data_IF_492463164413
#
_entry.id   IF_492463164413
#
_cell.length_a   1.000
_cell.length_b   1.000
_cell.length_c   1.000
_cell.angle_alpha   90.00
_cell.angle_beta   90.00
_cell.angle_gamma   90.00
#
_symmetry.space_group_name_H-M   'P 1'
#
loop_
_entity.id
_entity.type
_entity.pdbx_description
1 polymer ?
#
# COMPACT_ATOMS: atom_id res chain seq x y z
N UNK A 1 1.79 -12.55 -2.56
CA UNK A 1 3.14 -12.44 -0.88
C UNK A 1 3.95 -11.66 -1.15
N UNK A 2 3.99 -10.36 -0.50
CA UNK A 2 4.61 -9.21 -0.63
C UNK A 2 6.05 -10.19 -0.43
N UNK A 3 6.94 -9.88 -0.83
CA UNK A 3 8.49 -10.11 -1.13
C UNK A 3 8.88 -10.94 0.73
N UNK A 4 9.04 -11.86 0.95
CA UNK A 4 9.08 -12.78 2.44
C UNK A 4 10.29 -11.66 2.74
N UNK A 5 10.38 -11.08 3.60
CA UNK A 5 11.48 -10.77 4.19
C UNK A 5 12.98 -12.29 4.80
N UNK A 6 13.95 -11.97 4.32
CA UNK A 6 14.60 -13.44 5.00
C UNK A 6 14.36 -14.12 6.20
N UNK A 7 13.79 -13.66 6.78
CA UNK A 7 13.27 -13.62 8.26
C UNK A 7 12.05 -14.35 8.69
N UNK A 8 10.95 -14.25 7.04
CA UNK A 8 9.60 -14.69 7.61
C UNK A 8 9.31 -15.42 8.06
N UNK A 9 9.71 -16.57 8.43
CA UNK A 9 9.35 -18.02 9.43
C UNK A 9 10.12 -17.72 10.42
N UNK A 10 10.70 -16.81 10.86
CA UNK A 10 11.50 -17.13 12.29
C UNK A 10 10.42 -16.55 13.13
N UNK A 11 9.93 -17.33 14.23
CA UNK A 11 9.74 -17.22 15.42
C UNK A 11 9.84 -15.87 16.38
N UNK A 12 9.20 -15.03 16.70
CA UNK A 12 9.02 -13.87 17.64
C UNK A 12 9.43 -14.50 18.95
N UNK A 13 10.37 -14.09 19.77
CA UNK A 13 10.57 -14.61 21.36
C UNK A 13 10.22 -13.26 21.91
N UNK A 14 10.16 -12.52 21.77
CA UNK A 14 9.43 -10.84 22.98
C UNK A 14 9.68 -9.64 21.86
N UNK A 15 9.22 -8.55 22.47
CA UNK A 15 9.37 -7.41 21.96
C UNK A 15 10.54 -6.84 21.71
N UNK A 16 12.05 -7.19 22.18
CA UNK A 16 13.23 -6.59 22.10
C UNK A 16 13.71 -7.26 20.41
N UNK A 17 13.06 -8.69 19.75
CA UNK A 17 13.17 -8.85 18.43
C UNK A 17 12.07 -7.97 17.53
N UNK A 18 11.18 -7.62 17.67
CA UNK A 18 10.06 -6.48 16.93
C UNK A 18 11.17 -5.21 16.71
N UNK A 19 11.61 -4.73 18.25
CA UNK A 19 12.48 -3.55 17.69
C UNK A 19 13.74 -3.22 17.13
N UNK A 20 14.39 -4.67 17.19
CA UNK A 20 15.06 -5.18 16.39
C UNK A 20 15.63 -4.96 15.45
N UNK A 21 14.08 -5.92 14.56
CA UNK A 21 13.65 -5.76 13.30
C UNK A 21 13.83 -4.47 12.70
N UNK A 22 13.31 -3.36 13.43
CA UNK A 22 13.38 -2.02 12.41
C UNK A 22 15.31 -1.49 12.91
N UNK A 23 15.64 -1.56 13.99
CA UNK A 23 16.97 -1.24 13.90
C UNK A 23 17.80 -1.80 13.08
N UNK A 24 17.76 -3.34 12.38
CA UNK A 24 18.33 -4.01 11.35
C UNK A 24 18.42 -3.21 10.60
N UNK A 25 17.04 -2.54 9.89
CA UNK A 25 17.12 -1.35 8.54
C UNK A 25 17.44 -0.63 8.47
N UNK A 26 17.85 -0.06 9.28
CA UNK A 26 18.79 1.18 9.18
C UNK A 26 20.11 1.12 8.13
N UNK A 27 20.09 2.13 7.38
CA UNK A 27 20.86 1.88 6.06
C UNK A 27 22.16 2.83 6.79
N UNK A 28 23.22 2.45 6.62
CA UNK A 28 24.52 3.94 6.03
C UNK A 28 23.84 5.34 5.65
N UNK A 29 24.37 6.30 5.76
CA UNK A 29 24.07 7.42 5.26
C UNK A 29 24.83 7.40 3.48
N UNK A 30 23.78 7.54 3.00
CA UNK A 30 23.82 7.33 1.41
C UNK A 30 23.88 6.52 0.68
N UNK A 31 23.74 4.94 1.57
CA UNK A 31 22.69 3.33 1.20
C UNK A 31 21.25 3.32 1.28
N UNK A 32 20.63 4.39 1.42
CA UNK A 32 19.15 4.77 1.61
C UNK A 32 18.80 3.79 0.33
N UNK A 33 17.47 3.71 0.27
CA UNK A 33 17.47 3.63 -1.21
C UNK A 33 15.70 3.97 -1.67
N UNK A 34 15.29 4.18 -2.55
CA UNK A 34 13.82 4.65 -3.17
C UNK A 34 13.06 3.83 -3.54
N UNK A 35 12.08 3.53 -3.07
CA UNK A 35 11.40 2.46 -3.68
C UNK A 35 9.46 3.12 -4.25
N UNK A 36 8.98 3.11 -5.71
CA UNK A 36 7.87 4.09 -5.98
C UNK A 36 6.99 2.40 -6.01
N UNK A 37 5.48 2.69 -5.41
CA UNK A 37 4.80 2.18 -6.04
C UNK A 37 3.67 3.02 -6.24
N UNK A 38 2.43 2.44 -7.39
CA UNK A 38 1.71 2.75 -7.83
C UNK A 38 0.69 2.23 -8.57
N UNK A 39 -0.85 2.37 -8.78
CA UNK A 39 -2.04 1.74 -8.76
C UNK A 39 -2.94 2.48 -9.91
N UNK A 40 -3.79 0.99 -10.87
CA UNK A 40 -3.57 1.66 -12.23
C UNK A 40 -5.21 1.19 -12.41
N UNK A 41 -6.32 1.76 -11.60
CA UNK A 41 -7.50 1.17 -12.42
C UNK A 41 -7.87 0.96 -13.76
N UNK A 42 -7.93 -0.08 -13.76
CA UNK A 42 -8.41 -1.29 -15.34
C UNK A 42 -10.15 -0.71 -15.83
N UNK A 43 -10.45 -0.14 -17.21
CA UNK A 43 -11.58 -0.20 -17.60
C UNK A 43 -11.64 -0.94 -19.14
N UNK A 44 -12.83 -0.96 -19.78
CA UNK A 44 -13.20 -1.29 -20.81
C UNK A 44 -12.87 -0.57 -21.86
N UNK A 45 -12.12 -0.33 -22.91
CA UNK A 45 -12.15 0.97 -23.57
C UNK A 45 -13.33 1.49 -24.37
N UNK A 46 -14.20 -0.08 -24.71
CA UNK A 46 -15.53 -0.05 -25.20
C UNK A 46 -16.65 -0.55 -24.27
N UNK A 47 -17.68 -0.34 -24.58
CA UNK A 47 -18.98 -1.03 -23.72
C UNK A 47 -18.99 0.14 -22.34
N UNK A 48 -18.62 1.58 -22.42
CA UNK A 48 -19.26 2.43 -21.63
C UNK A 48 -18.07 2.47 -20.11
N UNK A 49 -16.81 2.04 -20.81
CA UNK A 49 -15.75 2.10 -19.42
C UNK A 49 -15.94 1.63 -18.72
N UNK A 50 -16.94 0.39 -18.44
CA UNK A 50 -17.16 -0.59 -17.11
C UNK A 50 -15.33 -1.07 -16.89
N UNK A 51 -15.72 -1.17 -14.84
CA UNK A 51 -14.61 -2.10 -14.19
C UNK A 51 -14.69 -3.14 -15.46
N UNK A 52 -12.98 -3.53 -15.12
CA UNK A 52 -12.83 -4.97 -15.63
C UNK A 52 -12.77 -6.18 -14.56
N UNK A 53 -13.14 -7.21 -14.99
CA UNK A 53 -12.93 -8.05 -13.42
C UNK A 53 -12.46 -8.99 -14.05
N UNK A 54 -12.29 -9.76 -12.65
CA UNK A 54 -11.06 -11.01 -12.70
C UNK A 54 -10.99 -11.94 -13.92
N UNK A 55 -11.83 -12.55 -13.90
CA UNK A 55 -12.56 -12.89 -15.26
C UNK A 55 -13.14 -12.54 -16.25
N UNK A 56 -12.93 -12.33 -17.47
CA UNK A 56 -13.67 -11.43 -18.19
C UNK A 56 -15.35 -12.24 -18.57
N UNK A 57 -16.00 -11.37 -19.03
CA UNK A 57 -17.59 -11.53 -19.21
C UNK A 57 -17.83 -11.18 -21.06
N UNK A 58 -19.22 -12.28 -21.24
CA UNK A 58 -19.04 -11.71 -22.76
C UNK A 58 -18.40 -11.78 -23.45
N UNK A 59 -17.45 -12.28 -23.66
CA UNK A 59 -16.15 -12.55 -24.69
C UNK A 59 -15.05 -11.63 -24.38
N UNK A 60 -15.46 -10.48 -23.33
CA UNK A 60 -14.63 -10.00 -23.37
C UNK A 60 -13.02 -10.53 -21.87
N UNK A 61 -12.28 -9.92 -22.78
CA UNK A 61 -10.97 -10.03 -21.74
C UNK A 61 -10.48 -9.87 -20.45
N UNK A 62 -10.15 -10.50 -18.98
CA UNK A 62 -10.37 -10.09 -17.76
C UNK A 62 -8.82 -9.58 -17.13
N UNK A 63 -9.09 -9.15 -16.02
CA UNK A 63 -7.49 -9.06 -15.65
C UNK A 63 -6.99 -10.44 -15.67
N UNK A 64 -7.25 -11.62 -15.19
CA UNK A 64 -6.27 -12.60 -15.73
C UNK A 64 -5.38 -13.01 -16.79
N UNK A 65 -6.50 -12.94 -18.03
CA UNK A 65 -6.05 -12.51 -19.52
C UNK A 65 -4.57 -11.95 -19.31
N UNK A 66 -4.92 -10.78 -18.82
CA UNK A 66 -3.71 -9.62 -18.68
C UNK A 66 -2.53 -10.22 -18.09
N UNK A 67 -2.46 -10.84 -16.86
CA UNK A 67 -1.24 -11.58 -15.80
C UNK A 67 -0.99 -12.96 -16.65
N UNK A 68 -1.80 -13.27 -17.63
CA UNK A 68 -1.54 -14.42 -18.37
C UNK A 68 -0.57 -14.45 -19.21
N UNK A 69 -0.85 -13.08 -20.06
CA UNK A 69 -0.20 -12.50 -21.50
C UNK A 69 1.71 -12.11 -20.58
N UNK A 70 1.42 -11.10 -19.29
CA UNK A 70 2.66 -10.91 -19.20
C UNK A 70 3.12 -11.72 -18.47
N UNK A 71 3.39 -13.25 -18.27
CA UNK A 71 3.53 -14.41 -17.76
C UNK A 71 4.33 -14.62 -19.19
N UNK A 72 3.37 -14.89 -19.81
CA UNK A 72 3.72 -15.99 -21.69
C UNK A 72 4.33 -14.72 -22.39
N UNK A 73 4.17 -13.81 -22.05
CA UNK A 73 4.76 -12.87 -23.42
C UNK A 73 5.99 -11.93 -23.03
N UNK A 74 6.11 -11.69 -21.63
CA UNK A 74 7.30 -10.66 -21.14
C UNK A 74 7.94 -10.85 -19.87
N UNK A 75 7.77 -12.31 -19.56
CA UNK A 75 8.77 -13.27 -18.88
C UNK A 75 8.69 -13.24 -17.01
N UNK A 76 7.44 -12.47 -16.82
CA UNK A 76 7.06 -12.38 -15.37
C UNK A 76 7.00 -13.83 -15.30
N UNK A 77 7.11 -13.82 -13.58
CA UNK A 77 7.23 -14.92 -13.19
C UNK A 77 5.81 -14.82 -11.72
N UNK A 78 4.73 -16.06 -11.95
CA UNK A 78 3.42 -15.71 -12.09
C UNK A 78 3.48 -16.24 -10.07
N UNK A 79 2.70 -15.14 -9.10
CA UNK A 79 2.68 -15.43 -7.99
C UNK A 79 1.42 -15.98 -7.89
N UNK A 80 0.55 -17.03 -7.05
CA UNK A 80 -0.64 -18.27 -6.52
C UNK A 80 -0.65 -17.48 -5.50
N UNK A 81 -2.21 -17.37 -5.23
CA UNK A 81 -3.10 -17.72 -4.03
C UNK A 81 -4.03 -18.69 -4.14
N UNK A 82 -3.56 -19.80 -3.44
CA UNK A 82 -3.74 -21.37 -3.74
C UNK A 82 -4.27 -21.38 -5.93
N UNK A 83 -5.42 -21.81 -6.23
CA UNK A 83 -5.31 -21.58 -7.97
C UNK A 83 -5.50 -20.51 -8.94
N UNK A 84 -5.26 -19.07 -8.15
CA UNK A 84 -5.56 -18.09 -8.51
C UNK A 84 -4.20 -17.05 -8.58
N UNK A 85 -3.71 -17.13 -10.75
CA UNK A 85 -2.62 -16.15 -10.45
C UNK A 85 -3.48 -14.66 -10.09
N UNK A 86 -2.74 -14.22 -9.45
CA UNK A 86 -3.01 -12.60 -8.35
C UNK A 86 -2.00 -11.82 -8.65
N UNK A 87 -0.64 -12.01 -8.90
CA UNK A 87 0.89 -11.61 -8.85
C UNK A 87 1.73 -11.66 -9.63
N UNK A 88 2.69 -11.06 -9.76
CA UNK A 88 3.52 -11.30 -10.60
C UNK A 88 4.80 -10.80 -10.18
N UNK A 89 5.80 -11.22 -10.11
CA UNK A 89 7.36 -11.05 -9.91
C UNK A 89 8.73 -11.07 -11.23
N UNK A 90 9.45 -10.15 -11.45
CA UNK A 90 10.35 -9.71 -12.33
C UNK A 90 11.38 -8.62 -11.57
N UNK A 91 12.97 -9.26 -11.97
CA UNK A 91 13.85 -8.00 -11.08
C UNK A 91 13.50 -7.15 -10.43
N UNK A 92 13.40 -7.64 -9.39
CA UNK A 92 12.56 -7.24 -7.95
C UNK A 92 11.61 -6.26 -8.01
N UNK A 93 10.68 -6.19 -8.99
CA UNK A 93 9.51 -5.29 -9.39
C UNK A 93 8.58 -6.37 -9.16
N UNK A 94 7.37 -6.10 -8.32
CA UNK A 94 6.11 -6.48 -8.68
C UNK A 94 4.89 -6.04 -9.18
N UNK A 95 3.58 -7.14 -10.09
CA UNK A 95 2.49 -6.14 -9.54
C UNK A 95 2.02 -7.24 -8.64
N UNK A 96 0.81 -6.63 -8.28
CA UNK A 96 -0.40 -6.92 -7.64
C UNK A 96 -1.71 -6.48 -8.16
N UNK A 97 -2.45 -7.33 -7.72
CA UNK A 97 -4.19 -6.44 -7.89
C UNK A 97 -4.94 -6.23 -6.18
N UNK A 98 -5.18 -5.00 -6.27
CA UNK A 98 -5.99 -4.13 -5.02
C UNK A 98 -7.10 -4.70 -5.23
N UNK A 99 -8.06 -4.29 -4.27
CA UNK A 99 -9.56 -5.16 -4.08
C UNK A 99 -10.97 -4.61 -5.02
N UNK A 100 -10.42 -3.48 -6.03
CA UNK A 100 -11.71 -3.47 -7.25
C UNK A 100 -10.78 -3.65 -8.48
N UNK A 101 -9.18 -4.56 -8.61
CA UNK A 101 -8.81 -4.76 -9.49
C UNK A 101 -8.22 -3.68 -9.70
N UNK A 102 -7.19 -2.82 -9.11
CA UNK A 102 -6.60 -1.75 -10.04
C UNK A 102 -5.19 -2.36 -9.28
N UNK A 103 -4.43 -2.30 -10.96
CA UNK A 103 -3.21 -2.76 -11.18
C UNK A 103 -1.88 -2.24 -10.56
N UNK A 104 -1.60 -2.75 -9.08
CA UNK A 104 -0.44 -2.01 -8.43
C UNK A 104 1.44 -2.23 -9.35
N UNK A 105 1.55 -1.47 -9.27
CA UNK A 105 3.80 -1.56 -9.81
C UNK A 105 4.01 -1.54 -8.00
N UNK A 106 4.67 -2.40 -7.72
CA UNK A 106 5.70 -2.25 -6.72
C UNK A 106 7.30 -2.20 -7.02
N UNK A 107 7.82 -0.98 -7.09
CA UNK A 107 8.98 -0.99 -8.23
C UNK A 107 10.13 -1.22 -7.12
N UNK A 108 11.39 -2.01 -8.17
CA UNK A 108 12.47 -2.18 -7.09
C UNK A 108 13.24 -0.93 -6.41
N UNK A 109 13.89 -1.89 -5.11
CA UNK A 109 14.43 -0.39 -4.47
C UNK A 109 15.90 -0.05 -5.53
N UNK A 110 16.07 1.16 -5.75
CA UNK A 110 16.82 1.78 -6.44
C UNK A 110 17.58 2.82 -5.76
N UNK A 111 18.86 3.74 -6.59
CA UNK A 111 19.51 4.43 -5.30
C UNK A 111 19.26 6.11 -5.80
N UNK A 112 18.46 6.27 -6.29
CA UNK A 112 18.35 7.63 -7.03
C UNK A 112 16.61 7.89 -7.72
N UNK A 113 15.90 8.95 -7.93
CA UNK A 113 14.67 9.40 -8.95
C UNK A 113 14.76 9.08 -10.01
N UNK A 114 16.12 8.82 -10.58
CA UNK A 114 16.26 9.23 -12.35
C UNK A 114 15.87 7.54 -12.36
N UNK A 115 16.51 6.62 -11.69
CA UNK A 115 16.58 5.12 -11.73
C UNK A 115 14.75 5.09 -11.03
N UNK A 116 14.01 5.68 -10.43
CA UNK A 116 12.95 5.49 -10.15
C UNK A 116 11.79 5.90 -11.56
N UNK A 117 12.03 6.77 -12.23
CA UNK A 117 11.64 7.39 -13.24
C UNK A 117 11.80 6.47 -14.69
N UNK A 118 12.75 6.16 -14.72
CA UNK A 118 12.90 5.04 -16.10
C UNK A 118 12.22 3.70 -15.85
N UNK A 119 12.02 3.21 -14.56
CA UNK A 119 11.52 1.94 -14.66
C UNK A 119 9.88 2.13 -14.37
N UNK A 120 10.15 3.26 -13.53
CA UNK A 120 8.24 3.91 -13.81
C UNK A 120 7.89 3.71 -15.39
N UNK A 121 8.62 4.30 -16.28
CA UNK A 121 8.08 4.67 -17.70
C UNK A 121 8.27 3.37 -18.21
N UNK A 122 8.98 2.39 -18.30
CA UNK A 122 8.93 0.99 -18.89
C UNK A 122 8.10 0.38 -18.36
N UNK A 123 7.74 0.18 -17.11
CA UNK A 123 6.40 -0.50 -16.22
C UNK A 123 4.93 0.04 -17.11
N UNK A 124 5.11 1.19 -17.36
CA UNK A 124 3.73 2.03 -17.74
C UNK A 124 3.54 1.46 -19.42
N UNK A 125 4.73 1.48 -19.74
CA UNK A 125 4.72 1.33 -21.46
C UNK A 125 4.06 -0.04 -21.32
N UNK A 126 5.13 -1.33 -21.18
CA UNK A 126 5.05 -2.76 -20.68
C UNK A 126 3.06 -3.07 -20.81
N UNK A 127 2.59 -2.10 -19.80
CA UNK A 127 1.80 -2.62 -19.10
C UNK A 127 0.48 -2.38 -20.11
N UNK A 128 0.50 -0.91 -20.92
CA UNK A 128 -0.31 0.00 -21.95
C UNK A 128 0.05 -0.83 -23.17
N UNK A 129 0.99 -1.37 -24.00
CA UNK A 129 0.68 -2.56 -24.48
C UNK A 129 -0.04 -3.97 -24.35
N UNK A 130 0.28 -4.55 -23.49
CA UNK A 130 -0.34 -5.70 -22.97
C UNK A 130 -1.83 -5.14 -22.84
N UNK A 131 -2.54 -4.38 -21.86
CA UNK A 131 -3.76 -4.21 -21.84
C UNK A 131 -4.58 -3.60 -23.43
N UNK A 132 -3.79 -3.06 -24.04
CA UNK A 132 -4.34 -2.33 -25.12
C UNK A 132 -4.65 -3.61 -26.33
N UNK A 133 -3.45 -4.57 -25.90
CA UNK A 133 -4.37 -5.87 -26.87
C UNK A 133 -5.38 -6.76 -26.45
N UNK A 134 -6.35 -6.32 -25.20
CA UNK A 134 -6.96 -6.80 -24.34
C UNK A 134 -7.93 -5.74 -24.00
N UNK A 135 -8.32 -4.64 -25.26
CA UNK A 135 -9.32 -4.25 -25.20
C UNK A 135 -9.47 -3.10 -23.64
N UNK A 136 -8.25 -3.19 -22.68
CA UNK A 136 -8.46 -2.85 -21.53
C UNK A 136 -7.57 -0.99 -21.43
N UNK A 137 -7.60 -0.79 -21.21
CA UNK A 137 -7.01 0.80 -20.77
C UNK A 137 -7.36 1.09 -19.27
N UNK A 138 -5.97 1.92 -18.90
CA UNK A 138 -5.68 2.09 -17.59
C UNK A 138 -6.42 3.27 -17.25
N UNK A 139 -6.56 3.74 -15.57
CA UNK A 139 -6.79 5.19 -15.40
C UNK A 139 -5.77 5.66 -14.84
N UNK A 140 -5.54 7.20 -14.96
CA UNK A 140 -4.18 7.98 -14.54
C UNK A 140 -5.42 9.03 -13.26
N UNK A 141 -6.27 8.36 -12.62
CA UNK A 141 -6.83 9.12 -11.36
C UNK A 141 -6.75 8.52 -10.71
N UNK A 142 -6.93 8.85 -9.06
CA UNK A 142 -7.35 8.41 -8.03
C UNK A 142 -8.24 7.96 -7.36
N UNK A 143 -9.83 8.39 -8.40
CA UNK A 143 -11.20 7.21 -8.20
C UNK A 143 -11.72 7.09 -8.95
N UNK A 144 -12.42 6.09 -8.92
CA UNK A 144 -13.42 5.65 -9.85
C UNK A 144 -14.46 7.03 -10.35
N UNK A 145 -14.16 7.33 -11.46
CA UNK A 145 -14.71 8.47 -11.63
C UNK A 145 -16.19 8.39 -11.57
N UNK A 146 -16.76 6.99 -12.45
CA UNK A 146 -17.98 6.85 -12.35
C UNK A 146 -19.01 5.94 -11.69
N UNK A 147 -18.55 5.22 -10.73
CA UNK A 147 -18.62 3.66 -10.20
C UNK A 147 -18.42 4.09 -8.81
N UNK A 148 -18.92 3.44 -7.65
CA UNK A 148 -18.83 3.24 -6.55
C UNK A 148 -18.72 1.55 -6.44
N UNK A 149 -18.18 1.38 -4.81
CA UNK A 149 -17.85 0.32 -4.44
C UNK A 149 -18.70 -1.22 -4.58
N UNK A 150 -19.65 -0.74 -4.26
CA UNK A 150 -21.22 -1.62 -4.71
C UNK A 150 -21.09 -2.41 -6.41
N UNK A 151 -20.14 -1.61 -7.08
CA UNK A 151 -19.95 -1.39 -9.00
C UNK A 151 -18.74 -2.03 -9.31
N UNK A 152 -17.88 -2.17 -8.33
CA UNK A 152 -16.21 -2.68 -8.82
C UNK A 152 -16.32 -3.87 -8.80
N UNK A 153 -15.45 -4.55 -9.25
CA UNK A 153 -15.44 -6.36 -9.76
C UNK A 153 -15.19 -7.03 -7.60
N UNK A 154 -14.96 -7.70 -7.60
CA UNK A 154 -13.79 -8.53 -6.25
C UNK A 154 -13.18 -9.31 -6.95
N UNK A 155 -11.50 -9.60 -6.10
CA UNK A 155 -10.15 -9.91 -6.79
C UNK A 155 -10.58 -11.06 -5.69
N UNK A 156 -9.52 -12.06 -6.25
CA UNK A 156 -10.06 -13.51 -5.71
C UNK A 156 -8.46 -13.43 -4.66
N UNK A 157 -8.88 -12.67 -3.62
CA UNK A 157 -8.07 -13.02 -2.41
C UNK A 157 -8.64 -12.89 -1.44
N UNK A 158 -8.26 -14.15 -0.74
CA UNK A 158 -9.13 -14.44 0.84
C UNK A 158 -9.41 -13.07 1.48
N UNK A 159 -7.93 -12.31 1.60
CA UNK A 159 -7.98 -11.06 2.62
C UNK A 159 -9.23 -10.25 2.46
N UNK A 160 -9.65 -9.90 0.95
CA UNK A 160 -10.24 -9.32 0.67
C UNK A 160 -11.82 -9.08 1.06
N UNK A 161 -12.41 -10.62 1.15
CA UNK A 161 -13.25 -10.60 1.50
C UNK A 161 -13.55 -11.04 2.87
N UNK A 162 -12.82 -10.68 4.01
CA UNK A 162 -12.37 -10.24 5.56
C UNK A 162 -12.63 -8.90 5.62
N UNK A 163 -12.02 -7.91 4.55
CA UNK A 163 -12.38 -6.74 4.52
C UNK A 163 -13.82 -6.17 4.21
N UNK A 164 -14.12 -7.05 3.43
CA UNK A 164 -15.39 -6.62 2.72
C UNK A 164 -16.42 -6.80 4.39
N UNK A 165 -16.00 -8.21 4.91
CA UNK A 165 -17.04 -7.94 6.11
C UNK A 165 -17.02 -7.63 7.29
N UNK A 166 -16.08 -7.15 7.55
CA UNK A 166 -15.27 -6.19 8.54
C UNK A 166 -16.29 -4.79 8.40
N UNK A 167 -15.60 -4.38 7.22
CA UNK A 167 -16.27 -3.12 6.56
C UNK A 167 -17.95 -3.23 6.81
N UNK A 168 -18.55 -3.76 6.29
CA UNK A 168 -20.04 -3.94 7.11
C UNK A 168 -20.55 -4.08 8.36
N UNK A 169 -19.50 -4.58 9.06
CA UNK A 169 -19.81 -4.84 10.70
C UNK A 169 -19.41 -3.54 10.93
N UNK A 170 -18.59 -2.99 10.59
CA UNK A 170 -18.21 -1.45 11.13
C UNK A 170 -18.90 -0.50 10.72
N UNK A 171 -19.81 -0.58 10.24
CA UNK A 171 -20.72 0.27 9.12
C UNK A 171 -19.93 1.78 8.57
N UNK A 172 -18.72 1.21 7.96
CA UNK A 172 -18.02 2.46 7.17
C UNK A 172 -18.08 3.69 6.62
N UNK A 173 -18.29 4.50 6.68
CA UNK A 173 -18.71 5.93 5.85
C UNK A 173 -17.82 5.28 4.44
N UNK A 174 -18.74 5.24 3.64
CA UNK A 174 -18.17 5.10 2.02
C UNK A 174 -17.96 3.38 1.99
N UNK A 175 -18.47 2.69 2.72
CA UNK A 175 -18.36 1.28 2.76
C UNK A 175 -17.27 0.61 1.98
N UNK A 176 -17.09 0.43 0.82
CA UNK A 176 -15.57 -0.68 0.44
C UNK A 176 -15.07 0.21 -0.81
N UNK A 177 -16.09 1.68 -0.77
CA UNK A 177 -15.19 2.47 -1.78
C UNK A 177 -13.62 2.96 -1.54
N UNK A 178 -13.07 3.41 0.19
CA UNK A 178 -12.06 3.31 0.14
C UNK A 178 -10.81 2.35 -0.27
N UNK A 179 -11.17 0.96 -0.24
CA UNK A 179 -10.52 -0.09 -0.87
C UNK A 179 -10.39 -0.43 -2.73
N UNK A 180 -12.07 -0.17 -2.57
CA UNK A 180 -12.14 -0.91 -4.25
C UNK A 180 -12.51 0.37 -5.18
N UNK A 181 -12.13 1.43 -4.99
CA UNK A 181 -12.48 2.81 -5.95
C UNK A 181 -11.36 3.48 -5.75
N UNK A 182 -10.27 3.26 -5.25
CA UNK A 182 -9.24 4.65 -5.12
C UNK A 182 -8.11 4.23 -5.40
N UNK A 183 -7.01 5.17 -5.89
CA UNK A 183 -6.05 4.60 -6.36
C UNK A 183 -4.50 5.56 -5.60
N UNK A 184 -3.99 5.01 -5.70
CA UNK A 184 -2.48 5.73 -5.27
C UNK A 184 -0.99 5.92 -5.57
N UNK A 185 -0.57 6.88 -5.52
CA UNK A 185 0.76 6.50 -5.61
C UNK A 185 1.78 6.90 -4.16
N UNK A 186 2.75 5.89 -3.82
CA UNK A 186 3.11 6.00 -2.99
C UNK A 186 4.93 6.09 -3.05
N UNK A 187 5.58 6.27 -2.00
CA UNK A 187 7.25 6.10 -2.07
C UNK A 187 7.73 5.73 -0.78
N UNK A 188 8.38 5.17 -0.96
CA UNK A 188 9.51 4.28 0.14
C UNK A 188 10.96 4.27 0.25
N UNK A 189 11.02 4.74 1.51
CA UNK A 189 12.57 5.70 2.10
C UNK A 189 12.72 4.67 3.30
N UNK A 190 14.12 4.51 2.91
CA UNK A 190 15.35 3.66 4.38
C UNK A 190 15.69 5.16 4.98
N UNK A 191 15.85 5.00 6.00
CA UNK A 191 16.29 5.77 7.34
C UNK A 191 17.47 5.52 7.68
N UNK A 192 18.58 6.10 8.91
CA UNK A 192 19.62 6.10 8.67
C UNK A 192 19.88 5.32 9.78
N UNK A 193 19.00 5.75 11.04
CA UNK A 193 19.05 5.46 12.11
C UNK A 193 17.84 5.54 12.99
N UNK A 194 17.67 5.13 14.34
CA UNK A 194 15.92 6.23 15.01
C UNK A 194 15.82 7.16 14.98
N UNK A 195 17.34 8.19 14.99
CA UNK A 195 16.65 10.02 15.49
C UNK A 195 16.42 10.13 13.77
N UNK A 196 17.30 9.66 12.90
CA UNK A 196 16.81 9.98 11.68
C UNK A 196 15.59 9.64 10.95
N UNK A 197 14.92 8.32 11.44
CA UNK A 197 13.84 8.27 11.36
C UNK A 197 12.61 8.59 12.06
N UNK A 198 12.83 8.94 13.10
CA UNK A 198 11.95 10.50 13.88
C UNK A 198 11.33 11.61 13.25
N UNK A 199 13.39 11.91 12.93
CA UNK A 199 12.74 12.95 12.46
C UNK A 199 12.11 13.37 10.95
N UNK A 200 12.14 11.91 10.02
CA UNK A 200 12.15 11.88 8.71
C UNK A 200 10.35 11.92 9.04
N UNK A 201 10.03 10.95 10.44
CA UNK A 201 8.43 10.72 9.95
C UNK A 201 7.75 11.51 10.78
N UNK A 202 8.08 12.37 11.22
CA UNK A 202 7.59 13.82 11.82
C UNK A 202 7.40 14.82 10.97
N UNK A 203 8.70 15.31 10.07
CA UNK A 203 8.07 15.69 8.89
C UNK A 203 7.30 15.13 7.73
N UNK A 204 7.56 14.16 7.35
CA UNK A 204 6.34 13.68 6.11
C UNK A 204 4.96 13.59 6.55
N UNK A 205 4.80 12.95 8.31
CA UNK A 205 3.23 13.34 8.67
C UNK A 205 2.66 15.14 8.49
N UNK A 206 3.53 15.44 9.09
CA UNK A 206 3.15 17.18 8.78
C UNK A 206 3.12 17.70 7.98
N UNK A 207 3.80 17.19 6.88
CA UNK A 207 4.01 17.65 5.18
C UNK A 207 3.03 16.73 4.31
N UNK A 208 2.52 15.51 4.50
CA UNK A 208 1.78 15.09 4.06
C UNK A 208 0.39 15.90 3.51
N UNK A 209 -0.47 16.58 4.38
CA UNK A 209 -1.66 17.43 3.68
C UNK A 209 -1.19 18.37 2.43
N UNK A 210 -0.38 18.55 2.25
CA UNK A 210 0.94 19.36 1.33
C UNK A 210 0.88 18.81 0.43
N UNK A 211 1.36 17.55 0.60
CA UNK A 211 1.61 16.56 -0.54
C UNK A 211 0.19 15.79 -1.72
N UNK A 212 -0.46 15.74 -0.17
CA UNK A 212 -2.22 15.54 -1.02
C UNK A 212 -2.62 16.53 -1.35
N UNK A 213 -2.94 18.04 -1.17
CA UNK A 213 -3.13 19.19 -1.96
C UNK A 213 -2.26 19.22 -3.43
N UNK A 214 -1.26 19.00 -3.35
CA UNK A 214 -0.44 19.12 -4.63
C UNK A 214 -0.30 17.88 -5.48
N UNK A 215 -0.92 17.32 -5.40
CA UNK A 215 -0.90 15.57 -5.59
C UNK A 215 -2.41 15.66 -6.18
N UNK A 216 -3.08 16.17 -5.65
CA UNK A 216 -4.93 16.14 -5.41
C UNK A 216 -5.36 15.57 -7.40
N UNK A 217 -6.10 14.24 -7.20
CA UNK A 217 -6.37 13.88 -8.80
C UNK A 217 -7.47 13.08 -9.11
N UNK A 218 -8.31 13.51 -8.36
CA UNK A 218 -9.38 12.76 -8.61
C UNK A 218 -11.15 13.38 -7.90
N UNK A 219 -11.81 14.35 -8.86
CA UNK A 219 -12.55 15.00 -8.49
C UNK A 219 -13.92 14.49 -8.94
N UNK A 220 -14.03 13.76 -9.31
CA UNK A 220 -15.27 13.24 -9.92
C UNK A 220 -15.50 12.01 -9.01
N UNK A 221 -16.77 11.38 -8.84
CA UNK A 221 -17.70 10.31 -8.24
C UNK A 221 -18.44 10.15 -8.72
N UNK A 222 -19.41 9.00 -9.34
CA UNK A 222 -20.54 8.62 -9.76
C UNK A 222 -20.69 9.49 -11.18
N UNK A 223 -19.90 10.09 -12.00
CA UNK A 223 -20.20 10.35 -13.19
C UNK A 223 -20.54 12.18 -13.16
N UNK A 224 -20.07 12.49 -11.73
CA UNK A 224 -20.35 14.10 -11.68
C UNK A 224 -18.99 14.62 -10.77
N UNK A 225 -19.00 16.22 -10.58
CA UNK A 225 -18.17 16.73 -9.74
C UNK A 225 -18.29 16.36 -8.36
N UNK A 226 -17.25 15.47 -7.68
CA UNK A 226 -17.41 15.15 -6.12
C UNK A 226 -17.53 16.03 -5.12
N UNK A 227 -17.26 17.52 -5.37
CA UNK A 227 -17.37 18.93 -4.19
C UNK A 227 -15.46 18.63 -3.82
N UNK A 228 -14.95 17.69 -4.19
CA UNK A 228 -13.02 17.61 -3.27
C UNK A 228 -12.41 17.87 -4.87
N UNK A 229 -11.08 17.66 -4.54
CA UNK A 229 -9.98 18.01 -5.20
C UNK A 229 -9.47 16.57 -5.32
N UNK A 230 -9.49 16.07 -3.76
CA UNK A 230 -9.26 14.63 -3.76
C UNK A 230 -10.27 13.75 -2.98
N UNK A 231 -10.91 13.10 -3.76
CA UNK A 231 -12.30 12.24 -3.16
C UNK A 231 -11.40 11.26 -2.67
N UNK A 232 -10.32 10.39 -3.34
CA UNK A 232 -9.72 9.17 -2.33
C UNK A 232 -9.19 10.09 -0.72
N UNK A 233 -8.51 11.24 -0.47
CA UNK A 233 -7.92 11.81 0.79
C UNK A 233 -9.25 11.69 1.57
N UNK A 234 -10.45 12.22 0.78
CA UNK A 234 -11.73 12.32 1.73
C UNK A 234 -12.06 11.16 2.26
N UNK A 235 -12.27 9.75 1.29
CA UNK A 235 -12.79 8.71 1.07
C UNK A 235 -12.20 8.38 2.60
N UNK A 236 -10.61 8.12 2.49
CA UNK A 236 -9.87 7.48 3.12
C UNK A 236 -9.44 7.81 4.42
N UNK A 237 -10.08 9.37 4.75
CA UNK A 237 -9.61 9.86 5.87
C UNK A 237 -11.37 9.56 6.64
N UNK A 238 -12.22 9.21 6.61
CA UNK A 238 -13.55 8.65 6.82
C UNK A 238 -13.41 7.14 6.91
N UNK A 239 -12.77 6.51 6.43
CA UNK A 239 -12.29 5.08 5.68
C UNK A 239 -12.19 4.15 7.33
N UNK A 240 -12.81 3.63 7.68
CA UNK A 240 -12.99 2.32 8.80
C UNK A 240 -12.75 3.22 10.48
N UNK A 241 -13.19 4.57 10.13
CA UNK A 241 -12.66 5.51 11.15
C UNK A 241 -11.29 5.96 11.77
N UNK A 242 -10.36 6.28 10.25
CA UNK A 242 -9.29 6.54 10.12
C UNK A 242 -8.64 5.30 10.78
N UNK A 243 -9.07 3.72 11.01
CA UNK A 243 -8.66 2.91 11.87
C UNK A 243 -8.37 2.83 12.68
N UNK A 244 -6.91 4.08 13.25
CA UNK A 244 -6.08 3.66 14.11
C UNK A 244 -5.78 5.45 14.33
N UNK A 245 -5.91 6.37 13.58
CA UNK A 245 -4.85 7.56 13.70
C UNK A 245 -4.62 7.75 12.52
N UNK A 246 -4.94 8.45 11.44
CA UNK A 246 -5.19 8.29 9.78
C UNK A 246 -3.69 9.69 9.77
N UNK A 247 -3.73 10.29 10.93
CA UNK A 247 -2.16 11.28 11.22
C UNK A 247 -1.07 10.60 12.01
N UNK A 248 -1.52 9.67 12.64
CA UNK A 248 -0.50 8.73 13.19
C UNK A 248 0.35 9.38 14.85
N UNK A 249 -0.59 10.56 15.30
CA UNK A 249 -0.46 10.81 16.88
C UNK A 249 0.51 10.65 17.38
N UNK A 250 1.16 9.24 17.85
CA UNK A 250 2.06 8.62 18.53
C UNK A 250 3.46 9.26 18.37
N UNK A 251 4.12 9.44 17.10
CA UNK A 251 4.75 10.09 16.19
C UNK A 251 5.23 11.09 16.99
N UNK A 252 4.58 11.71 17.45
CA UNK A 252 4.89 13.41 17.91
C UNK A 252 4.68 13.23 19.47
N UNK A 253 4.82 12.38 20.24
CA UNK A 253 4.82 11.88 21.48
C UNK A 253 6.11 11.80 22.13
N UNK A 254 6.39 12.15 23.00
CA UNK A 254 7.93 12.57 23.54
C UNK A 254 8.34 11.07 24.13
N UNK A 255 9.67 10.82 23.54
CA UNK A 255 10.17 9.74 23.87
C UNK A 255 9.72 8.48 22.56
N UNK A 256 9.30 9.08 21.27
CA UNK A 256 8.89 8.55 20.52
C UNK A 256 10.55 7.94 19.60
N UNK A 257 10.21 6.65 19.09
CA UNK A 257 11.47 5.93 18.39
C UNK A 257 10.86 4.97 17.91
N UNK A 258 11.53 3.25 17.58
CA UNK A 258 11.16 2.02 17.44
C UNK A 258 10.06 1.63 18.77
N UNK A 259 11.05 1.94 19.80
CA UNK A 259 10.37 0.74 21.07
C UNK A 259 8.98 1.07 20.93
N UNK A 260 8.54 2.37 20.89
CA UNK A 260 7.09 3.05 21.42
C UNK A 260 6.44 2.78 20.20
N UNK A 261 6.91 2.64 18.86
CA UNK A 261 6.15 2.68 18.07
C UNK A 261 5.80 1.03 17.95
N UNK A 262 6.45 -0.02 18.12
CA UNK A 262 6.28 -1.48 18.48
C UNK A 262 5.08 -1.68 19.78
N UNK A 263 5.33 -0.89 20.63
CA UNK A 263 3.87 -0.56 21.80
C UNK A 263 2.81 -0.61 20.96
N UNK A 264 2.58 0.48 20.33
CA UNK A 264 1.29 1.08 19.24
C UNK A 264 1.49 0.01 18.62
N UNK A 265 1.96 -0.63 17.60
CA UNK A 265 1.89 -2.14 16.68
C UNK A 265 1.33 -2.63 17.26
N UNK A 266 1.49 -3.21 18.76
CA UNK A 266 1.03 -4.81 19.58
C UNK A 266 -0.26 -4.41 19.50
N UNK A 267 -0.69 -2.75 20.40
CA UNK A 267 -1.85 -3.16 21.05
C UNK A 267 -2.71 -2.81 19.58
N UNK A 268 -2.83 -2.64 18.65
CA UNK A 268 -3.44 -2.45 17.65
C UNK A 268 -4.45 -3.81 17.23
N UNK A 269 -5.55 -3.82 17.02
CA UNK A 269 -6.55 -4.83 16.59
C UNK A 269 -5.99 -5.44 15.27
N UNK A 270 -5.79 -6.66 15.54
CA UNK A 270 -5.27 -7.17 14.23
C UNK A 270 -6.39 -7.34 13.54
N UNK A 271 -6.57 -7.08 12.02
CA UNK A 271 -7.16 -7.69 10.99
C UNK A 271 -7.54 -8.89 10.87
N UNK A 272 -6.63 -9.93 11.11
CA UNK A 272 -6.85 -11.28 10.96
C UNK A 272 -5.23 -11.54 10.40
N UNK A 273 -5.19 -12.97 10.50
CA UNK A 273 -3.48 -13.81 10.08
C UNK A 273 -4.26 -15.18 9.29
N UNK A 274 -2.73 -15.35 8.41
CA UNK A 274 -2.49 -16.26 7.34
C UNK A 274 -2.34 -17.63 8.45
N UNK A 275 -3.42 -18.54 7.60
CA UNK A 275 -3.15 -19.86 8.38
C UNK A 275 -3.44 -20.93 7.00
N UNK A 276 -2.94 -21.68 7.06
CA UNK A 276 -2.75 -22.85 5.62
C UNK A 276 -2.43 -21.76 4.28
N UNK A 277 -2.32 -20.37 4.15
CA UNK A 277 -2.28 -19.43 3.08
C UNK A 277 -3.87 -18.93 2.92
N UNK A 278 -4.45 -18.94 4.05
CA UNK A 278 -5.67 -18.53 3.90
C UNK A 278 -6.07 -17.09 5.06
N UNK A 279 -6.18 -16.50 4.84
CA UNK A 279 -6.71 -15.17 5.68
C UNK A 279 -7.66 -15.32 6.68
N UNK A 280 -7.48 -15.52 8.29
CA UNK A 280 -8.59 -15.64 9.01
C UNK A 280 -9.01 -14.47 9.95
N UNK A 281 -10.27 -14.37 9.88
CA UNK A 281 -10.48 -13.00 11.07
C UNK A 281 -10.33 -13.60 12.78
N UNK A 282 -9.30 -13.02 13.27
CA UNK A 282 -9.28 -13.03 14.85
C UNK A 282 -10.46 -12.38 15.74
N UNK A 283 -11.29 -11.71 15.29
CA UNK A 283 -11.97 -11.30 15.96
C UNK A 283 -12.16 -9.99 16.81
N UNK A 284 -11.08 -9.57 16.29
CA UNK A 284 -10.48 -8.22 17.03
C UNK A 284 -9.12 -8.40 17.96
N UNK A 285 -8.69 -9.49 18.45
CA UNK A 285 -7.39 -9.55 19.25
C UNK A 285 -6.13 -9.07 18.73
N UNK A 286 -5.49 -8.63 19.04
CA UNK A 286 -4.41 -7.58 18.94
C UNK A 286 -3.32 -8.39 18.73
N UNK A 287 -1.96 -7.70 18.05
CA UNK A 287 -0.79 -8.78 17.61
C UNK A 287 0.01 -9.36 19.22
N UNK A 288 -0.29 -8.50 20.51
CA UNK A 288 0.11 -8.59 21.54
C UNK A 288 -0.48 -9.84 22.10
N UNK A 289 -2.12 -10.20 21.86
CA UNK A 289 -2.51 -11.17 22.13
C UNK A 289 -1.84 -12.42 21.36
N UNK A 290 -1.81 -12.56 20.39
CA UNK A 290 -0.98 -13.35 19.43
C UNK A 290 0.16 -14.20 20.35
N UNK A 291 0.95 -12.95 20.77
CA UNK A 291 2.24 -13.54 21.44
C UNK A 291 2.39 -13.88 22.31
N UNK A 292 1.08 -13.91 23.18
CA UNK A 292 0.97 -14.45 24.11
C UNK A 292 0.43 -15.56 24.50
N UNK A 293 -0.47 -16.26 22.88
CA UNK A 293 -0.77 -17.44 22.66
C UNK A 293 -2.11 -17.38 23.04
N UNK A 294 -2.96 -15.56 23.13
CA UNK A 294 -4.62 -15.94 23.47
C UNK A 294 -5.17 -16.34 22.29
N UNK A 295 -4.96 -16.18 20.81
CA UNK A 295 -5.64 -16.10 19.77
C UNK A 295 -6.64 -17.49 19.37
N UNK A 296 -7.44 -17.51 19.72
CA UNK A 296 -8.49 -18.80 19.76
C UNK A 296 -8.53 -19.60 17.89
N UNK A 297 -8.11 -18.88 17.30
CA UNK A 297 -8.13 -19.51 15.77
C UNK A 297 -6.27 -20.17 15.39
N UNK A 298 -5.69 -20.36 16.46
CA UNK A 298 -4.13 -20.79 16.68
C UNK A 298 -3.76 -20.72 18.06
N UNK A 299 -4.65 -21.74 18.79
CA UNK A 299 -4.22 -21.76 20.31
C UNK A 299 -2.65 -21.60 20.58
N UNK A 300 -2.03 -22.37 19.65
CA UNK A 300 -0.79 -22.82 20.26
C UNK A 300 0.81 -22.33 19.03
N UNK A 301 0.35 -21.72 18.02
CA UNK A 301 1.23 -20.92 17.23
C UNK A 301 1.80 -19.32 18.00
N UNK A 302 2.97 -19.34 17.95
CA UNK A 302 4.10 -17.84 18.29
C UNK A 302 3.85 -17.38 16.34
N UNK A 303 3.84 -16.05 16.68
CA UNK A 303 3.33 -15.35 15.63
C UNK A 303 5.39 -15.08 15.04
N UNK A 304 4.88 -15.21 13.68
CA UNK A 304 6.28 -15.18 13.20
C UNK A 304 6.59 -13.68 12.70
N UNK A 305 7.96 -13.10 11.63
CA UNK A 305 8.22 -11.68 11.55
C UNK A 305 7.31 -11.91 9.86
N UNK A 306 6.62 -12.81 9.16
CA UNK A 306 5.40 -12.54 8.32
C UNK A 306 4.44 -12.25 8.72
N UNK A 307 4.21 -12.43 10.17
CA UNK A 307 2.44 -12.59 10.24
C UNK A 307 2.43 -10.58 10.95
N UNK A 308 4.35 -10.41 11.46
CA UNK A 308 4.52 -9.08 11.68
C UNK A 308 4.40 -8.18 11.06
N UNK A 309 5.11 -8.47 9.64
CA UNK A 309 5.01 -7.69 8.42
C UNK A 309 3.17 -7.54 7.90
N UNK A 310 2.69 -8.59 8.04
CA UNK A 310 1.09 -8.48 7.55
C UNK A 310 0.23 -7.89 8.39
N UNK A 311 0.83 -7.88 9.64
CA UNK A 311 -0.13 -6.68 10.64
C UNK A 311 0.02 -5.37 10.71
N UNK A 312 1.69 -4.69 10.65
CA UNK A 312 2.28 -3.71 10.20
C UNK A 312 1.41 -3.17 8.46
N UNK A 313 1.03 -4.13 7.60
CA UNK A 313 0.51 -3.59 6.17
C UNK A 313 -0.89 -3.34 6.42
N UNK A 314 -1.65 -3.73 7.78
CA UNK A 314 -3.15 -3.40 7.29
C UNK A 314 -3.30 -2.38 8.75
N UNK A 315 -2.12 -1.58 8.99
CA UNK A 315 -2.16 0.00 9.52
C UNK A 315 -2.27 0.96 8.17
N UNK A 316 -2.77 1.88 8.36
CA UNK A 316 -2.97 2.81 7.36
C UNK A 316 -3.01 3.76 7.74
N UNK A 317 -1.81 4.52 8.25
CA UNK A 317 -1.62 6.12 8.79
C UNK A 317 -1.03 6.72 7.16
N UNK A 318 -0.63 8.32 7.33
CA UNK A 318 -0.61 8.94 5.54
C UNK A 318 0.98 8.69 5.77
N UNK A 319 1.65 8.35 6.88
CA UNK A 319 3.03 7.64 6.88
C UNK A 319 3.18 6.46 7.83
N UNK A 320 3.32 5.36 7.20
CA UNK A 320 4.01 3.97 7.74
C UNK A 320 5.25 4.11 7.66
N UNK A 321 5.41 3.16 9.21
CA UNK A 321 6.60 3.24 9.45
C UNK A 321 6.70 1.24 9.48
N UNK A 322 7.84 0.84 8.56
CA UNK A 322 8.25 -0.62 8.00
C UNK A 322 9.59 -0.37 8.47
N UNK A 323 9.96 -1.40 7.37
CA UNK A 323 11.47 -1.51 7.48
C UNK A 323 12.38 -0.57 6.90
N UNK A 324 10.98 0.82 6.30
CA UNK A 324 11.41 2.31 5.80
C UNK A 324 10.08 2.69 5.92
N UNK A 325 10.13 4.10 5.81
CA UNK A 325 8.89 4.79 5.88
C UNK A 325 7.90 4.91 4.53
N UNK A 326 7.13 4.61 4.73
CA UNK A 326 6.13 4.71 3.49
C UNK A 326 5.24 5.84 2.98
N UNK A 327 5.03 7.13 2.40
CA UNK A 327 4.42 8.11 2.44
C UNK A 327 3.07 8.17 1.70
N UNK A 328 1.81 8.01 1.86
CA UNK A 328 0.66 7.67 1.34
C UNK A 328 -0.26 8.34 0.82
N UNK A 329 -0.31 9.99 1.39
CA UNK A 329 -1.40 10.85 1.01
C UNK A 329 -1.63 11.07 -0.44
N UNK A 330 -0.53 10.88 -1.51
CA UNK A 330 -0.52 11.61 -2.69
C UNK A 330 -1.51 10.10 -3.37
N UNK A 331 -2.48 10.63 -4.33
CA UNK A 331 -3.27 10.46 -5.55
C UNK A 331 -2.52 9.82 -6.37
N UNK A 332 -3.07 8.96 -7.04
CA UNK A 332 -1.91 8.59 -8.44
C UNK A 332 -2.68 9.66 -9.27
N UNK A 333 -1.90 9.14 -10.70
CA UNK A 333 -2.11 9.83 -11.74
C UNK A 333 -1.04 9.96 -13.04
N UNK A 334 -0.87 11.12 -14.17
CA UNK A 334 0.14 10.86 -15.07
C UNK A 334 1.03 10.56 -14.85
N UNK A 335 1.79 9.74 -15.41
CA UNK A 335 3.44 9.42 -15.33
C UNK A 335 4.27 10.34 -14.91
N UNK A 336 4.05 11.90 -14.97
CA UNK A 336 4.73 12.74 -14.84
C UNK A 336 4.33 12.80 -13.30
N UNK A 337 3.31 12.84 -12.42
CA UNK A 337 2.90 12.85 -11.00
C UNK A 337 3.62 11.78 -10.80
N UNK A 338 3.43 10.28 -11.16
CA UNK A 338 3.64 9.07 -10.53
C UNK A 338 5.61 9.41 -10.30
N UNK A 339 6.35 10.07 -11.68
CA UNK A 339 7.73 10.77 -11.17
C UNK A 339 8.44 11.50 -10.42
N UNK A 340 7.24 12.30 -10.04
CA UNK A 340 7.18 13.50 -9.43
C UNK A 340 7.69 13.68 -7.92
N UNK A 341 6.47 12.40 -7.21
CA UNK A 341 6.01 12.18 -6.10
C UNK A 341 7.61 12.05 -5.15
N UNK A 342 8.30 10.85 -5.76
CA UNK A 342 9.98 10.07 -5.13
C UNK A 342 10.75 11.45 -4.88
N UNK A 343 10.93 12.58 -5.92
CA UNK A 343 11.12 13.56 -6.00
C UNK A 343 11.00 14.53 -5.32
N UNK A 344 10.09 14.63 -4.78
CA UNK A 344 9.34 15.99 -3.80
C UNK A 344 10.04 15.06 -2.59
N UNK A 345 9.81 13.60 -2.28
CA UNK A 345 10.11 13.51 -0.55
C UNK A 345 11.83 13.23 -0.27
N UNK A 346 12.19 12.81 -1.65
CA UNK A 346 13.69 12.50 -1.31
C UNK A 346 14.40 13.90 -1.14
N UNK A 347 14.14 15.11 -2.35
CA UNK A 347 14.47 16.03 -1.82
C UNK A 347 14.31 16.78 -0.48
N UNK A 348 12.98 16.61 -0.13
CA UNK A 348 12.92 16.66 1.24
C UNK A 348 13.55 16.24 2.68
N UNK A 349 13.42 15.09 2.42
CA UNK A 349 13.91 13.94 3.01
C UNK A 349 15.91 13.44 3.08
N UNK A 350 16.30 13.31 1.94
CA UNK A 350 17.48 12.84 2.36
C UNK A 350 18.70 13.61 2.31
N UNK A 351 18.33 15.07 1.98
CA UNK A 351 19.05 16.04 1.88
C UNK A 351 19.04 16.56 3.67
N UNK A 352 20.51 16.53 4.09
CA UNK A 352 20.59 16.69 5.87
C UNK A 352 20.09 18.27 6.18
N UNK A 353 20.34 19.39 5.22
CA UNK A 353 19.79 20.73 5.26
C UNK A 353 18.21 20.90 5.17
N UNK A 354 17.72 20.58 4.00
CA UNK A 354 16.27 20.44 3.51
C UNK A 354 15.84 19.69 5.02
N UNK A 355 15.96 18.48 5.44
CA UNK A 355 15.02 18.08 6.22
C UNK A 355 15.47 18.47 8.15
N UNK A 356 16.55 19.12 8.43
CA UNK A 356 16.62 19.82 9.64
C UNK A 356 15.58 20.98 9.70
N UNK A 357 15.94 21.70 8.22
CA UNK A 357 15.18 23.31 7.97
C UNK A 357 13.69 23.21 8.57
N UNK A 358 12.90 21.55 7.74
CA UNK A 358 11.58 21.44 7.62
C UNK A 358 11.15 20.82 9.07
N UNK A 359 12.31 20.66 9.62
CA UNK A 359 12.21 19.38 10.89
C UNK A 359 11.77 20.72 11.86
N UNK A 360 12.56 22.06 11.88
CA UNK A 360 12.73 23.28 12.84
C UNK A 360 11.25 24.31 12.66
N UNK A 361 10.58 23.89 11.48
CA UNK A 361 9.64 24.58 11.04
C UNK A 361 8.00 23.76 11.60
N UNK A 362 8.26 22.65 11.51
CA UNK A 362 7.20 21.62 12.41
C UNK A 362 7.13 20.71 13.54
N UNK A 363 8.44 21.20 14.38
CA UNK A 363 8.78 20.49 15.66
C UNK A 363 8.95 21.66 16.66
#
# INVERSE_FOLDING_TARGET
MSRQSRDAGKEIQGKSDLVDWFKKSCKPAGEQLVGVEHEKPPFYRQHGHAPVPYRGTEGRSGLYDFLEKMVKENGWAPGYEKDKLIELEKDHVGWSLEPGGQMETSGAPVKNVHQTAEETDARIAEAIEVAKSLGIGMLALAYHPTHNGDHMPEMPKSRYAAWRELMEKNHALHGTDGASCTSAVQVNLGYESEEDMVKMVRVALSLQPIATALFANSPFSEGKPSGYQSTRSEVLHNYMEGRYGFMLPVAFEEGFGFEKFVDYALNMPLLGIYKDGVFVDVKGATFADFMEGKLEACPDRKPTFADWENHLNTIWPEVRLRRFLEMRGADNGPAEMIKALPAFWVGLLYDKQSLNAAYDMVC
#
